data_IF_668042650208
#
_entry.id   IF_668042650208
#
_cell.length_a   1.000
_cell.length_b   1.000
_cell.length_c   1.000
_cell.angle_alpha   90.00
_cell.angle_beta   90.00
_cell.angle_gamma   90.00
#
_symmetry.space_group_name_H-M   'P 1'
#
loop_
_entity.id
_entity.type
_entity.pdbx_description
1 polymer ?
#
# COMPACT_ATOMS: atom_id res chain seq x y z
N UNK A 1 8.36 -27.34 19.84
CA UNK A 1 8.58 -26.22 21.22
C UNK A 1 8.40 -24.63 20.21
N UNK A 2 7.00 -23.96 20.79
CA UNK A 2 7.10 -22.63 19.64
C UNK A 2 8.01 -21.75 20.90
N UNK A 3 9.46 -21.21 19.43
CA UNK A 3 10.25 -20.25 20.07
C UNK A 3 8.94 -19.18 20.27
N UNK A 4 9.36 -19.15 21.49
CA UNK A 4 8.46 -17.43 21.47
C UNK A 4 9.40 -16.11 20.73
N UNK A 5 8.93 -15.65 20.06
CA UNK A 5 9.71 -14.76 19.36
C UNK A 5 9.98 -13.57 20.44
N UNK A 6 11.13 -12.67 20.30
CA UNK A 6 11.34 -11.54 21.11
C UNK A 6 9.97 -10.48 21.25
N UNK A 7 9.34 -10.17 22.66
CA UNK A 7 8.82 -9.30 22.27
C UNK A 7 9.52 -7.81 22.09
N UNK A 8 9.00 -7.51 20.80
CA UNK A 8 9.49 -5.60 20.36
C UNK A 8 8.42 -5.46 21.09
N UNK A 9 8.51 -4.98 22.62
CA UNK A 9 7.49 -4.35 23.23
C UNK A 9 8.38 -3.04 23.40
N UNK A 10 9.34 -2.23 22.12
CA UNK A 10 9.91 -0.89 22.71
C UNK A 10 8.76 -0.03 22.58
N UNK A 11 9.74 1.22 23.05
CA UNK A 11 9.01 2.45 22.46
C UNK A 11 8.42 2.56 21.38
N UNK A 12 7.64 3.67 21.41
CA UNK A 12 7.11 4.31 20.13
C UNK A 12 8.18 4.77 19.54
N UNK A 13 8.69 4.87 18.46
CA UNK A 13 9.67 5.65 17.63
C UNK A 13 9.86 7.06 18.00
N UNK A 14 10.71 7.56 18.16
CA UNK A 14 10.83 8.67 18.42
C UNK A 14 11.04 10.26 17.33
N UNK A 15 11.30 9.29 15.97
CA UNK A 15 11.72 9.95 14.69
C UNK A 15 11.31 9.68 13.42
N UNK A 16 10.80 10.02 12.56
CA UNK A 16 10.65 9.47 11.51
C UNK A 16 11.69 8.65 10.83
N UNK A 17 12.70 9.23 10.50
CA UNK A 17 14.26 8.64 10.52
C UNK A 17 14.23 7.21 11.18
N UNK A 18 13.74 6.85 12.61
CA UNK A 18 13.87 5.81 13.66
C UNK A 18 12.72 4.83 12.62
N UNK A 19 11.86 5.47 12.44
CA UNK A 19 10.95 4.69 11.50
C UNK A 19 11.49 3.80 10.34
N UNK A 20 12.16 4.42 9.15
CA UNK A 20 12.61 4.03 8.24
C UNK A 20 13.94 2.57 8.93
N UNK A 21 14.62 3.22 9.74
CA UNK A 21 15.40 2.50 10.33
C UNK A 21 15.12 1.06 10.86
N UNK A 22 14.04 1.01 11.16
CA UNK A 22 13.07 0.26 11.70
C UNK A 22 12.85 -0.61 11.38
N UNK A 23 11.85 -0.24 9.60
CA UNK A 23 11.73 -1.28 8.92
C UNK A 23 12.37 -1.67 7.59
N UNK A 24 14.06 -1.11 7.64
CA UNK A 24 15.54 -1.56 7.03
C UNK A 24 15.34 -2.95 7.67
N UNK A 25 14.99 -2.75 9.32
CA UNK A 25 15.64 -3.76 9.86
C UNK A 25 14.48 -4.96 9.92
N UNK A 26 13.49 -4.58 9.61
CA UNK A 26 12.37 -6.05 9.90
C UNK A 26 12.59 -6.34 8.36
N UNK A 27 13.03 -5.92 7.03
CA UNK A 27 13.22 -6.11 5.70
C UNK A 27 13.39 -7.92 5.78
N UNK A 28 14.63 -8.13 6.27
CA UNK A 28 15.12 -9.82 6.08
C UNK A 28 13.80 -10.63 6.67
N UNK A 29 13.41 -10.27 8.09
CA UNK A 29 12.45 -11.25 8.66
C UNK A 29 10.83 -10.87 7.78
N UNK A 30 10.33 -9.98 7.18
CA UNK A 30 9.48 -9.76 6.36
C UNK A 30 9.84 -10.65 5.13
N UNK A 31 11.14 -10.62 4.48
CA UNK A 31 11.71 -11.38 3.14
C UNK A 31 11.65 -13.19 3.26
N UNK A 32 12.11 -13.76 4.47
CA UNK A 32 11.44 -14.70 5.16
C UNK A 32 10.43 -15.62 5.41
N UNK A 33 9.12 -14.80 5.61
CA UNK A 33 7.84 -15.26 5.81
C UNK A 33 7.25 -15.25 4.34
N UNK A 34 7.54 -14.20 3.19
CA UNK A 34 6.93 -13.98 2.33
C UNK A 34 6.58 -15.35 1.32
N UNK A 35 7.65 -15.69 1.18
CA UNK A 35 7.25 -17.49 0.25
C UNK A 35 5.83 -18.48 0.74
N UNK A 36 5.71 -18.17 2.60
CA UNK A 36 5.15 -18.86 2.82
C UNK A 36 3.51 -18.48 3.12
N UNK A 37 3.62 -16.73 3.02
CA UNK A 37 2.16 -16.02 2.72
C UNK A 37 1.31 -15.91 1.33
N UNK A 38 2.92 -16.34 0.29
CA UNK A 38 2.24 -16.09 -0.69
C UNK A 38 1.78 -17.76 -0.96
N UNK A 39 2.20 -18.90 -0.77
CA UNK A 39 2.04 -20.09 -1.02
C UNK A 39 0.37 -20.29 -0.27
N UNK A 40 0.38 -20.04 0.49
CA UNK A 40 -1.14 -20.23 1.94
C UNK A 40 -2.20 -19.22 1.26
N UNK A 41 -1.86 -18.10 0.32
CA UNK A 41 -2.89 -17.23 0.21
C UNK A 41 -3.57 -16.21 1.60
N UNK A 42 -2.62 -16.54 2.26
CA UNK A 42 -3.17 -16.08 3.58
C UNK A 42 -2.57 -14.52 4.20
N UNK A 43 -3.45 -14.27 4.95
CA UNK A 43 -3.32 -13.08 5.48
C UNK A 43 -2.17 -12.84 6.14
N UNK A 44 -1.23 -11.94 6.03
CA UNK A 44 0.29 -11.51 6.38
C UNK A 44 0.05 -11.25 8.55
N UNK A 45 -0.63 -11.75 8.83
CA UNK A 45 -0.85 -11.64 10.18
C UNK A 45 0.44 -10.97 11.03
N UNK A 46 1.21 -12.22 11.44
CA UNK A 46 2.59 -12.19 12.00
C UNK A 46 3.03 -10.68 11.77
N UNK A 47 3.34 -10.32 10.35
CA UNK A 47 4.06 -9.38 9.75
C UNK A 47 3.33 -8.38 9.99
N UNK A 48 2.09 -8.10 9.96
CA UNK A 48 1.43 -6.95 10.39
C UNK A 48 1.19 -6.73 11.41
N UNK A 49 1.45 -7.64 12.73
CA UNK A 49 1.75 -7.48 14.25
C UNK A 49 3.27 -6.97 14.49
N UNK A 50 4.27 -7.72 13.58
CA UNK A 50 5.88 -6.73 13.91
C UNK A 50 5.49 -5.61 13.50
N UNK A 51 5.41 -4.70 12.46
CA UNK A 51 5.06 -3.63 11.87
C UNK A 51 4.49 -2.83 13.08
N UNK A 52 3.32 -3.35 13.60
CA UNK A 52 2.89 -2.48 14.88
C UNK A 52 3.28 -2.29 15.98
N UNK A 53 4.40 -3.61 16.57
CA UNK A 53 5.02 -3.41 17.47
C UNK A 53 6.50 -2.34 17.31
N UNK A 54 6.96 -2.76 16.21
CA UNK A 54 7.93 -1.82 15.60
C UNK A 54 7.47 -0.20 15.53
N UNK A 55 6.22 0.19 15.95
CA UNK A 55 6.18 1.54 15.80
C UNK A 55 5.34 1.96 14.35
N UNK A 56 5.35 1.27 13.25
CA UNK A 56 5.65 1.64 12.11
C UNK A 56 4.49 2.69 11.48
N UNK A 57 3.01 2.47 12.18
CA UNK A 57 1.95 3.03 12.34
C UNK A 57 2.40 4.58 12.61
N UNK A 58 3.22 4.59 13.28
CA UNK A 58 3.51 6.50 13.48
C UNK A 58 3.28 7.37 12.87
N UNK A 59 3.99 6.91 11.85
CA UNK A 59 4.16 7.54 10.30
C UNK A 59 2.80 8.25 9.93
N UNK A 60 2.01 7.14 10.40
CA UNK A 60 0.23 7.92 10.05
C UNK A 60 -0.53 8.07 10.81
N UNK A 61 -0.43 8.52 12.28
CA UNK A 61 -0.97 9.05 13.65
C UNK A 61 -0.31 10.71 13.48
N UNK A 62 -1.58 11.65 13.45
CA UNK A 62 -0.66 13.07 13.77
C UNK A 62 0.14 12.91 14.97
N UNK A 63 1.03 13.93 15.45
CA UNK A 63 1.56 14.03 16.47
C UNK A 63 0.62 14.42 17.59
N UNK A 64 -0.36 15.14 17.09
CA UNK A 64 -0.96 15.74 18.17
C UNK A 64 -1.62 14.79 18.95
N UNK A 65 -1.84 13.32 18.51
CA UNK A 65 -2.50 11.90 19.17
C UNK A 65 -1.11 11.01 19.36
N UNK A 66 -0.11 10.94 19.28
CA UNK A 66 1.47 10.34 19.43
C UNK A 66 1.74 9.87 18.66
N UNK A 67 1.50 10.16 17.33
CA UNK A 67 2.12 9.88 16.22
C UNK A 67 3.43 10.45 15.42
N UNK A 68 3.96 10.69 14.41
CA UNK A 68 4.97 11.50 13.69
C UNK A 68 4.75 12.21 12.48
N UNK A 69 3.32 12.46 12.33
CA UNK A 69 2.44 12.72 11.37
C UNK A 69 2.36 14.21 11.77
N UNK A 70 3.03 15.32 11.12
CA UNK A 70 3.35 17.12 11.33
C UNK A 70 1.57 17.54 10.60
N UNK A 71 0.72 16.90 10.15
CA UNK A 71 0.10 17.46 9.10
C UNK A 71 0.89 18.47 8.45
N UNK A 72 -0.63 19.37 7.18
CA UNK A 72 -1.67 18.50 7.14
C UNK A 72 -1.15 17.73 5.90
N UNK A 73 -2.23 16.89 5.39
CA UNK A 73 -2.28 15.52 4.32
C UNK A 73 -1.11 15.24 3.77
N UNK A 74 0.07 15.85 4.00
CA UNK A 74 1.38 15.60 2.63
C UNK A 74 2.53 16.14 3.65
N UNK A 75 2.82 16.25 5.02
CA UNK A 75 3.87 16.20 5.97
C UNK A 75 4.19 14.62 6.40
N UNK A 76 5.46 14.73 5.75
CA UNK A 76 6.31 13.06 6.39
C UNK A 76 5.44 12.08 5.43
N UNK A 77 5.73 12.45 4.12
CA UNK A 77 5.76 11.66 2.75
C UNK A 77 6.69 11.05 2.10
N UNK A 78 8.18 11.61 2.01
CA UNK A 78 9.17 10.86 1.94
C UNK A 78 9.81 9.66 2.79
N UNK A 79 9.62 10.11 4.17
CA UNK A 79 9.83 8.90 5.21
C UNK A 79 8.49 7.50 4.82
N UNK A 80 7.64 8.03 4.43
CA UNK A 80 6.39 7.35 4.49
C UNK A 80 6.27 6.36 3.41
N UNK A 81 7.03 6.53 2.33
CA UNK A 81 7.23 5.96 0.55
C UNK A 81 8.94 5.15 0.84
N UNK A 82 9.63 5.74 1.65
CA UNK A 82 10.43 5.05 2.29
C UNK A 82 10.52 4.02 3.16
N UNK A 83 9.76 3.51 4.01
CA UNK A 83 9.37 2.68 4.74
C UNK A 83 8.26 1.60 4.29
N UNK A 84 7.84 1.89 3.12
CA UNK A 84 6.57 1.03 2.39
C UNK A 84 8.10 0.62 1.22
N UNK A 85 8.63 1.45 0.47
CA UNK A 85 9.52 0.46 0.15
C UNK A 85 10.46 -0.73 0.23
N UNK A 86 10.74 -0.38 2.02
CA UNK A 86 11.51 -1.34 2.96
C UNK A 86 10.37 -2.49 3.46
N UNK A 87 9.35 -2.03 3.78
CA UNK A 87 8.69 -3.18 4.30
C UNK A 87 8.04 -3.94 2.74
N UNK A 88 7.83 -3.23 1.51
CA UNK A 88 7.41 -3.79 0.10
C UNK A 88 8.86 -5.15 -0.22
N UNK A 89 9.80 -4.71 -0.03
CA UNK A 89 10.79 -5.54 -0.43
C UNK A 89 11.26 -6.72 0.38
N UNK A 90 10.91 -6.52 1.70
CA UNK A 90 10.75 -7.88 2.41
C UNK A 90 9.19 -8.66 1.98
N UNK A 91 8.16 -7.92 2.19
CA UNK A 91 6.84 -8.72 1.63
C UNK A 91 6.25 -7.57 0.70
N UNK A 92 5.91 -8.26 -0.71
CA UNK A 92 4.95 -7.45 -1.40
C UNK A 92 2.94 -6.86 -0.97
N UNK A 93 3.34 -8.25 -0.31
CA UNK A 93 1.49 -8.84 0.10
C UNK A 93 1.15 -7.67 1.74
N UNK A 94 2.51 -7.83 2.50
CA UNK A 94 2.66 -6.56 3.48
C UNK A 94 2.57 -5.15 3.24
N UNK A 95 3.35 -4.81 2.36
CA UNK A 95 3.76 -3.82 1.74
C UNK A 95 2.11 -3.16 1.60
N UNK A 96 1.34 -4.12 0.49
CA UNK A 96 -0.12 -3.07 0.80
C UNK A 96 -0.47 -2.85 1.59
N UNK A 97 -1.16 -4.31 2.43
CA UNK A 97 -1.66 -3.97 3.84
C UNK A 97 -1.17 -2.84 4.28
N UNK A 98 -0.38 -2.23 4.24
CA UNK A 98 0.09 -1.28 5.40
C UNK A 98 -0.04 -0.11 4.20
N UNK A 99 0.61 -0.06 3.37
CA UNK A 99 -0.25 1.45 2.55
C UNK A 99 -1.55 1.83 2.40
N UNK A 100 -2.59 0.25 2.19
CA UNK A 100 -3.88 0.77 2.76
C UNK A 100 -4.10 1.13 3.73
N UNK A 101 -3.73 0.72 4.64
CA UNK A 101 -3.81 1.28 6.33
C UNK A 101 -3.41 2.34 6.18
N UNK A 102 -2.19 3.04 5.48
CA UNK A 102 -1.79 4.21 5.54
C UNK A 102 -2.95 5.65 5.01
N UNK A 103 -3.48 5.55 4.06
CA UNK A 103 -4.17 5.98 3.16
C UNK A 103 -5.42 6.24 3.94
N UNK A 104 -6.19 5.46 4.24
CA UNK A 104 -7.56 5.49 5.73
C UNK A 104 -6.96 6.12 7.09
N UNK A 105 -5.45 6.09 7.47
CA UNK A 105 -5.39 6.63 8.35
C UNK A 105 -5.54 7.89 8.30
N UNK A 106 -4.85 8.53 7.28
CA UNK A 106 -5.11 9.58 6.94
C UNK A 106 -6.04 10.41 6.38
N UNK A 107 -7.08 9.45 5.92
CA UNK A 107 -8.50 10.44 5.63
C UNK A 107 -9.35 10.22 7.24
N UNK A 108 -8.94 9.63 7.62
CA UNK A 108 -9.46 9.19 9.29
C UNK A 108 -9.22 10.19 10.20
N UNK A 109 -7.72 10.83 10.01
CA UNK A 109 -7.02 12.02 11.32
C UNK A 109 -7.41 13.39 10.67
N UNK A 110 -7.47 13.47 9.17
CA UNK A 110 -7.90 14.69 8.46
C UNK A 110 -9.32 15.21 8.01
N UNK A 111 -10.24 14.25 8.71
CA UNK A 111 -11.70 14.52 8.87
C UNK A 111 -11.87 15.30 10.14
N UNK A 112 -11.93 16.47 10.01
CA UNK A 112 -12.98 17.01 10.86
C UNK A 112 -13.97 17.22 11.56
N UNK A 113 -14.88 16.75 10.88
CA UNK A 113 -16.10 15.95 11.20
C UNK A 113 -15.97 14.45 11.96
N UNK A 114 -15.04 13.89 12.36
CA UNK A 114 -14.82 12.98 13.36
C UNK A 114 -14.86 13.94 14.84
N UNK A 115 -15.42 13.35 15.92
CA UNK A 115 -15.18 14.03 16.98
C UNK A 115 -13.56 13.77 17.43
N UNK A 116 -13.00 14.07 18.21
CA UNK A 116 -11.59 14.21 18.73
C UNK A 116 -11.74 13.04 19.50
N UNK A 117 -12.80 12.63 19.92
CA UNK A 117 -12.83 11.32 21.40
C UNK A 117 -12.54 10.55 20.24
N UNK A 118 -13.37 10.20 19.13
CA UNK A 118 -13.12 8.76 17.97
C UNK A 118 -11.74 8.97 17.50
N UNK A 119 -11.19 9.97 17.28
CA UNK A 119 -9.61 10.01 16.42
C UNK A 119 -8.64 9.30 17.98
N UNK A 120 -8.87 10.31 19.02
CA UNK A 120 -8.12 9.89 20.00
C UNK A 120 -8.26 8.89 20.70
N UNK A 121 -9.22 7.81 20.38
CA UNK A 121 -9.46 6.16 20.20
C UNK A 121 -8.91 5.79 19.14
N UNK A 122 -9.24 5.88 18.25
CA UNK A 122 -8.46 5.35 17.06
C UNK A 122 -7.01 5.37 17.00
N UNK A 123 -6.58 6.67 16.79
CA UNK A 123 -5.07 6.63 17.77
C UNK A 123 -4.41 5.89 18.30
N UNK A 124 -4.98 5.67 19.77
CA UNK A 124 -4.94 4.92 20.73
C UNK A 124 -4.72 3.26 20.18
N UNK A 125 -5.99 3.11 19.11
CA UNK A 125 -6.07 1.32 18.93
C UNK A 125 -4.78 0.78 18.16
N UNK A 126 -4.34 2.00 16.79
CA UNK A 126 -3.03 2.06 16.44
C UNK A 126 -1.87 2.15 16.45
N UNK A 127 -2.13 2.75 17.09
CA UNK A 127 -0.32 2.75 18.06
C UNK A 127 -0.09 1.71 19.02
N UNK A 128 -1.19 1.38 19.68
CA UNK A 128 -0.68 0.60 21.27
C UNK A 128 -1.42 -0.66 21.27
N UNK A 129 -2.12 -1.16 20.13
CA UNK A 129 -2.82 -1.97 20.38
C UNK A 129 -3.10 -2.96 18.66
N UNK A 130 -2.04 -2.48 17.60
CA UNK A 130 -2.44 -3.00 16.21
C UNK A 130 -3.57 -3.55 15.56
N UNK A 131 -4.23 -2.47 15.79
CA UNK A 131 -5.38 -2.14 14.78
C UNK A 131 -5.43 -1.70 13.42
N UNK A 132 -5.75 -2.47 12.42
CA UNK A 132 -5.67 -2.15 11.12
C UNK A 132 -6.66 -1.44 10.43
N UNK A 133 -6.42 -0.64 9.64
CA UNK A 133 -7.67 0.07 8.77
C UNK A 133 -7.80 -0.76 7.33
N UNK A 134 -8.64 -1.47 6.86
CA UNK A 134 -9.20 -1.64 5.60
C UNK A 134 -9.79 -0.49 4.66
N UNK A 135 -9.46 -0.42 3.62
CA UNK A 135 -9.72 0.63 2.59
C UNK A 135 -10.92 -0.18 1.76
N UNK A 136 -12.17 0.33 1.81
CA UNK A 136 -13.78 -0.70 1.70
C UNK A 136 -14.27 0.45 0.21
N UNK A 137 -12.98 0.99 -1.04
CA UNK A 137 -13.99 2.02 -1.92
C UNK A 137 -14.06 1.09 -3.14
N UNK A 138 -13.72 0.20 -3.58
CA UNK A 138 -14.10 -0.54 -4.59
C UNK A 138 -15.25 -1.36 -4.88
N UNK A 139 -16.18 -0.37 -5.92
CA UNK A 139 -17.57 -0.94 -6.64
C UNK A 139 -17.48 -1.93 -7.95
N UNK A 140 -17.32 -3.64 -7.95
CA UNK A 140 -17.38 -3.89 -9.04
C UNK A 140 -18.69 -5.03 -8.87
N UNK A 141 -19.03 -5.31 -10.39
CA UNK A 141 -19.20 -6.49 -11.08
C UNK A 141 -21.41 -6.41 -11.30
N UNK A 142 -21.43 -5.13 -10.87
CA UNK A 142 -22.77 -4.96 -11.22
C UNK A 142 -23.30 -5.22 -9.89
N UNK A 143 -22.83 -5.09 -8.43
CA UNK A 143 -23.46 -5.08 -7.29
C UNK A 143 -23.66 -3.98 -7.03
N UNK A 144 -24.25 -2.80 -8.05
CA UNK A 144 -24.38 -1.72 -7.65
C UNK A 144 -23.51 -0.73 -6.63
N UNK A 145 -24.29 0.89 -6.08
CA UNK A 145 -23.65 1.17 -5.10
C UNK A 145 -23.97 1.26 -3.76
N UNK A 146 -22.95 0.84 -2.88
CA UNK A 146 -23.09 0.95 -1.88
C UNK A 146 -23.54 2.18 -0.99
N UNK A 147 -24.51 2.45 -0.38
CA UNK A 147 -25.65 3.48 -0.25
C UNK A 147 -25.58 3.67 1.42
N UNK A 148 -25.81 4.60 1.98
CA UNK A 148 -25.94 5.29 3.28
C UNK A 148 -27.49 5.84 3.30
N UNK A 149 -28.29 5.46 4.58
CA UNK A 149 -29.36 5.96 4.59
C UNK A 149 -29.86 6.96 6.18
N UNK A 150 -29.96 7.77 6.34
CA UNK A 150 -29.91 9.11 7.52
C UNK A 150 -31.24 7.97 8.66
N UNK A 151 -30.60 7.62 9.81
CA UNK A 151 -31.69 7.14 11.00
C UNK A 151 -31.26 7.78 12.26
N UNK A 152 -32.29 8.11 13.01
CA UNK A 152 -32.06 8.23 14.65
C UNK A 152 -30.97 8.33 15.13
N UNK A 153 -29.79 8.63 15.34
CA UNK A 153 -28.84 8.20 15.76
C UNK A 153 -27.56 8.11 14.84
N UNK A 154 -27.32 7.82 13.86
CA UNK A 154 -26.90 7.60 13.22
C UNK A 154 -27.20 7.24 11.47
N UNK A 155 -26.40 6.40 10.90
CA UNK A 155 -27.26 6.53 9.63
C UNK A 155 -26.80 4.35 9.66
N UNK A 156 -27.82 4.25 8.39
CA UNK A 156 -27.77 2.57 7.71
C UNK A 156 -27.20 2.47 6.63
N UNK A 157 -25.86 1.68 6.61
CA UNK A 157 -25.24 1.23 5.47
C UNK A 157 -25.89 0.19 4.73
N UNK A 158 -25.91 -0.06 3.21
CA UNK A 158 -26.24 -1.11 2.30
C UNK A 158 -25.96 -1.35 1.41
N UNK A 159 -25.18 -2.50 1.15
CA UNK A 159 -24.28 -3.08 -0.12
C UNK A 159 -23.34 -3.80 -0.30
N UNK A 160 -22.11 -4.07 -1.54
CA UNK A 160 -21.40 -5.09 -1.57
C UNK A 160 -19.95 -3.93 -2.09
N UNK A 161 -19.14 -4.52 -1.14
CA UNK A 161 -17.35 -4.03 -1.59
C UNK A 161 -16.59 -5.29 -2.20
N UNK A 162 -15.84 -4.67 -3.35
CA UNK A 162 -14.92 -5.90 -3.12
C UNK A 162 -13.63 -5.10 -3.11
N UNK A 163 -12.36 -5.85 -3.24
CA UNK A 163 -11.15 -5.35 -3.02
C UNK A 163 -10.90 -4.38 -1.50
N UNK A 164 -11.36 -5.43 -0.96
CA UNK A 164 -11.12 -4.85 0.69
C UNK A 164 -9.58 -5.21 1.07
N UNK A 165 -9.16 -4.77 1.10
CA UNK A 165 -7.37 -5.06 1.18
C UNK A 165 -7.15 -4.52 2.81
N UNK A 166 -6.11 -5.82 3.24
CA UNK A 166 -5.76 -5.45 4.47
C UNK A 166 -7.12 -6.02 5.46
N UNK A 167 -8.25 -6.86 4.93
CA UNK A 167 -9.83 -7.54 5.85
C UNK A 167 -9.09 -8.78 6.38
N UNK A 168 -8.27 -9.29 6.14
CA UNK A 168 -7.81 -10.93 6.89
C UNK A 168 -7.98 -10.95 8.20
N UNK A 169 -7.46 -10.06 8.69
CA UNK A 169 -7.23 -9.83 10.59
C UNK A 169 -8.37 -9.99 10.90
N UNK A 170 -9.75 -9.49 10.69
CA UNK A 170 -11.03 -9.61 11.02
C UNK A 170 -11.06 -9.16 12.07
N UNK A 171 -11.84 -9.36 12.92
CA UNK A 171 -12.15 -8.86 14.64
C UNK A 171 -12.41 -7.38 14.89
N UNK A 172 -11.67 -6.66 15.67
CA UNK A 172 -11.49 -5.36 16.05
C UNK A 172 -10.60 -4.34 15.18
N UNK A 173 -10.54 -5.18 13.70
CA UNK A 173 -9.64 -4.30 12.79
C UNK A 173 -11.21 -3.24 12.12
N UNK A 174 -11.07 -2.07 11.54
CA UNK A 174 -11.87 -1.33 11.21
C UNK A 174 -11.78 -1.01 9.54
N UNK A 175 -12.70 -1.12 9.13
CA UNK A 175 -13.42 -1.11 7.41
C UNK A 175 -13.56 0.39 7.44
N UNK A 176 -12.98 1.36 6.76
CA UNK A 176 -13.65 2.69 5.84
C UNK A 176 -14.35 2.27 4.95
N UNK A 177 -15.30 2.25 5.10
CA UNK A 177 -15.96 1.82 3.94
C UNK A 177 -16.88 3.57 3.34
N UNK A 178 -16.44 3.56 1.52
CA UNK A 178 -16.99 4.57 1.07
C UNK A 178 -18.57 4.70 0.79
N UNK A 179 -19.25 5.41 0.70
CA UNK A 179 -20.90 5.06 0.22
C UNK A 179 -21.66 6.42 -0.32
N UNK A 180 -22.92 6.27 -0.72
CA UNK A 180 -23.34 7.20 -1.58
C UNK A 180 -24.50 7.63 -0.73
N UNK A 181 -24.65 8.94 0.01
CA UNK A 181 -25.73 9.37 1.12
C UNK A 181 -27.08 9.25 0.30
N UNK A 182 -28.18 8.82 0.71
CA UNK A 182 -29.43 8.74 -0.09
C UNK A 182 -30.69 9.68 0.90
N UNK A 183 -31.25 10.39 0.28
CA UNK A 183 -31.93 11.77 0.65
C UNK A 183 -33.29 10.82 1.27
N UNK A 184 -34.28 11.65 1.66
CA UNK A 184 -35.49 11.03 2.02
C UNK A 184 -36.18 10.33 1.50
N UNK A 185 -36.48 11.46 -0.06
CA UNK A 185 -36.47 10.02 -1.48
C UNK A 185 -36.02 9.51 -2.07
N UNK A 186 -34.94 8.74 -1.22
CA UNK A 186 -34.12 7.56 -2.10
C UNK A 186 -33.18 8.18 -3.63
N UNK A 187 -33.41 9.54 -3.19
CA UNK A 187 -32.20 10.09 -4.03
C UNK A 187 -30.94 10.24 -3.27
N UNK A 188 -29.40 10.54 -4.45
CA UNK A 188 -28.62 11.14 -3.95
C UNK A 188 -28.60 12.12 -3.36
N UNK A 189 -27.83 12.43 -2.00
CA UNK A 189 -28.12 14.08 -1.55
C UNK A 189 -27.22 14.70 -1.94
N UNK A 190 -25.77 14.36 -2.42
CA UNK A 190 -24.87 15.00 -3.23
C UNK A 190 -24.11 13.86 -3.72
N UNK A 191 -23.06 14.09 -4.47
CA UNK A 191 -22.09 13.82 -5.52
C UNK A 191 -21.19 13.38 -4.42
N UNK A 192 -21.01 13.85 -3.56
CA UNK A 192 -20.12 13.37 -2.01
C UNK A 192 -20.54 12.05 -1.78
N UNK A 193 -18.82 11.55 -1.62
CA UNK A 193 -18.96 10.07 -0.96
C UNK A 193 -18.99 10.58 0.31
N UNK A 194 -19.15 9.79 1.17
CA UNK A 194 -19.09 9.47 2.52
C UNK A 194 -18.55 8.05 3.24
N UNK A 195 -17.67 8.02 4.34
CA UNK A 195 -17.16 7.09 4.91
C UNK A 195 -17.60 6.71 6.45
N UNK A 196 -18.22 5.11 6.51
CA UNK A 196 -18.22 4.57 7.70
C UNK A 196 -17.35 4.17 8.21
N UNK A 197 -17.14 3.97 9.52
CA UNK A 197 -16.11 3.53 10.33
C UNK A 197 -16.80 2.20 11.21
N UNK A 198 -16.55 0.67 10.50
CA UNK A 198 -17.28 -0.38 10.91
C UNK A 198 -16.08 -1.64 11.35
N UNK A 199 -16.01 -2.45 12.72
CA UNK A 199 -15.78 -3.05 12.69
C UNK A 199 -15.85 -4.72 12.36
N UNK A 200 -14.87 -5.36 11.84
CA UNK A 200 -15.16 -6.59 11.19
C UNK A 200 -15.36 -7.40 11.78
N UNK A 201 -15.99 -7.23 13.22
CA UNK A 201 -16.62 -8.63 13.68
C UNK A 201 -17.64 -8.35 13.91
N UNK A 202 -18.48 -6.96 12.88
CA UNK A 202 -20.00 -6.47 13.18
C UNK A 202 -20.62 -7.98 12.59
N UNK A 203 -21.52 -8.31 13.68
CA UNK A 203 -22.44 -9.32 12.88
C UNK A 203 -23.08 -9.01 11.45
N UNK A 204 -23.58 -7.79 10.75
CA UNK A 204 -24.23 -7.36 10.17
C UNK A 204 -23.18 -7.13 8.85
N UNK A 205 -21.79 -7.67 9.05
CA UNK A 205 -21.08 -8.07 7.88
C UNK A 205 -21.05 -9.53 7.47
N UNK A 206 -20.90 -9.68 6.17
CA UNK A 206 -20.03 -10.56 5.85
C UNK A 206 -19.09 -10.61 5.19
N UNK A 207 -17.83 -11.40 5.32
CA UNK A 207 -16.62 -11.76 4.80
C UNK A 207 -16.71 -12.63 3.81
N UNK A 208 -16.28 -12.78 2.72
CA UNK A 208 -16.37 -13.62 1.80
C UNK A 208 -15.50 -14.70 1.93
N UNK A 209 -14.03 -14.59 2.04
CA UNK A 209 -13.00 -15.10 2.29
C UNK A 209 -12.69 -15.14 0.25
N UNK A 210 -12.73 -14.92 -0.31
CA UNK A 210 -12.85 -15.02 -2.03
C UNK A 210 -11.78 -14.60 -2.69
N UNK A 211 -10.56 -14.10 -1.87
CA UNK A 211 -9.31 -13.79 -2.75
C UNK A 211 -8.63 -14.89 -3.04
N UNK A 212 -8.87 -14.36 -4.28
CA UNK A 212 -8.04 -15.56 -5.17
C UNK A 212 -7.20 -14.86 -6.52
N UNK A 213 -5.99 -14.28 -6.04
CA UNK A 213 -5.52 -13.64 -7.65
C UNK A 213 -4.10 -13.87 -8.13
N UNK A 214 -3.56 -14.23 -8.79
CA UNK A 214 -2.50 -14.53 -9.42
C UNK A 214 -1.28 -14.12 -8.35
N UNK A 215 -1.54 -12.69 -7.64
CA UNK A 215 -0.07 -12.12 -6.90
C UNK A 215 -1.04 -11.39 -5.70
N UNK A 216 -0.31 -10.58 -4.88
CA UNK A 216 -0.50 -10.17 -4.16
C UNK A 216 -1.31 -10.88 -2.83
N UNK A 217 -1.43 -12.21 -2.77
CA UNK A 217 -2.50 -13.13 -2.41
C UNK A 217 -2.62 -13.09 -0.89
N UNK A 218 -1.31 -12.39 0.04
CA UNK A 218 -0.92 -12.17 1.28
C UNK A 218 -1.91 -11.07 1.57
N UNK A 219 -2.71 -10.09 0.60
CA UNK A 219 -3.35 -9.21 0.62
C UNK A 219 -4.71 -8.99 1.27
N UNK A 220 -5.30 -10.50 0.83
CA UNK A 220 -6.87 -10.53 1.69
C UNK A 220 -7.57 -9.87 1.48
N UNK A 221 -7.73 -9.24 0.03
CA UNK A 221 -8.68 -8.13 -0.67
C UNK A 221 -9.84 -8.51 -0.92
N UNK A 222 -10.47 -9.43 -0.16
CA UNK A 222 -11.86 -9.79 -0.30
C UNK A 222 -12.90 -8.91 -0.20
N UNK A 223 -13.83 -9.69 -0.70
CA UNK A 223 -15.30 -9.72 -0.88
C UNK A 223 -16.02 -8.83 0.50
N UNK A 224 -16.92 -7.54 0.80
CA UNK A 224 -17.60 -7.48 2.21
C UNK A 224 -18.84 -6.99 1.48
N UNK A 225 -19.64 -7.89 1.98
CA UNK A 225 -21.04 -6.91 2.34
C UNK A 225 -21.36 -6.58 3.84
N UNK A 226 -22.15 -5.72 3.06
CA UNK A 226 -22.86 -4.13 4.20
C UNK A 226 -24.57 -5.08 4.74
N UNK A 227 -25.20 -5.13 5.44
CA UNK A 227 -26.36 -5.59 5.50
C UNK A 227 -27.09 -4.98 6.48
N UNK A 228 -27.66 -3.52 6.33
CA UNK A 228 -28.21 -2.65 6.86
C UNK A 228 -27.51 -2.45 8.47
N UNK A 229 -26.28 -2.15 7.71
CA UNK A 229 -25.17 -2.09 9.43
C UNK A 229 -25.53 -0.22 9.98
N UNK A 230 -25.82 -0.50 10.98
CA UNK A 230 -25.95 0.32 11.76
C UNK A 230 -24.98 1.19 11.75
N UNK A 231 -24.42 2.51 12.02
CA UNK A 231 -23.31 3.30 12.34
C UNK A 231 -23.50 4.38 12.96
N UNK A 232 -23.22 4.53 14.13
CA UNK A 232 -23.45 5.42 14.74
C UNK A 232 -23.17 7.07 14.40
N UNK A 233 -23.57 7.93 15.10
CA UNK A 233 -23.23 9.55 14.98
C UNK A 233 -21.47 9.44 15.32
N UNK A 234 -20.79 10.89 14.92
CA UNK A 234 -19.25 10.40 15.22
C UNK A 234 -18.55 9.01 14.59
N UNK A 235 -19.40 8.27 13.75
CA UNK A 235 -18.49 6.91 13.53
C UNK A 235 -18.37 6.92 11.46
N UNK A 236 -19.00 8.06 11.20
CA UNK A 236 -19.01 8.49 9.88
C UNK A 236 -18.70 10.21 9.25
N UNK A 237 -18.58 10.25 8.23
CA UNK A 237 -17.87 11.48 7.79
C UNK A 237 -17.85 11.40 6.13
N UNK A 238 -18.19 12.95 5.92
CA UNK A 238 -18.25 13.21 4.03
C UNK A 238 -16.40 12.92 3.59
N UNK A 239 -16.67 12.59 2.59
CA UNK A 239 -15.27 12.57 1.66
C UNK A 239 -14.97 14.31 1.44
N UNK A 240 -13.91 14.33 2.07
CA UNK A 240 -13.16 16.15 1.75
C UNK A 240 -12.50 15.77 0.40
N UNK A 241 -13.27 17.30 -0.01
CA UNK A 241 -12.70 17.51 -1.59
C UNK A 241 -10.50 17.26 -1.50
N UNK A 242 -10.34 15.92 -2.37
CA UNK A 242 -8.95 15.78 -2.11
C UNK A 242 -8.31 16.73 -2.58
N UNK A 243 -7.19 16.73 -1.50
CA UNK A 243 -6.09 17.69 -1.56
C UNK A 243 -5.47 17.98 -2.74
N UNK A 244 -5.69 19.08 -3.60
CA UNK A 244 -5.11 19.28 -4.78
C UNK A 244 -3.90 18.39 -5.05
N UNK A 245 -3.02 17.92 -4.37
CA UNK A 245 -1.72 17.29 -4.26
C UNK A 245 -1.66 15.96 -4.13
N UNK A 246 -2.84 15.20 -4.05
CA UNK A 246 -3.66 13.86 -3.56
C UNK A 246 -2.95 13.40 -4.79
N UNK A 247 -2.82 12.86 -6.00
CA UNK A 247 -2.46 12.56 -6.70
C UNK A 247 -1.32 12.32 -7.30
N UNK A 248 -0.61 13.42 -6.57
CA UNK A 248 1.34 13.21 -6.69
C UNK A 248 1.20 11.77 -5.52
N UNK A 249 0.97 12.46 -4.12
CA UNK A 249 1.21 11.26 -2.84
C UNK A 249 0.50 10.09 -3.39
N UNK A 250 -0.74 9.44 -3.71
CA UNK A 250 -0.94 8.55 -4.20
C UNK A 250 -0.06 7.64 -5.02
N UNK A 251 0.21 8.68 -6.25
CA UNK A 251 1.00 7.36 -7.01
C UNK A 251 2.63 7.58 -7.00
N UNK A 252 2.98 8.24 -5.47
CA UNK A 252 4.17 8.15 -4.90
C UNK A 252 4.05 6.50 -4.03
N UNK A 253 2.47 6.42 -3.01
CA UNK A 253 2.66 5.36 -2.67
C UNK A 253 2.83 4.09 -3.55
N UNK A 254 2.26 4.16 -4.60
CA UNK A 254 2.10 3.26 -5.35
C UNK A 254 3.36 2.89 -6.41
N UNK A 255 4.42 4.02 -6.50
CA UNK A 255 5.76 3.86 -7.07
C UNK A 255 6.54 3.30 -5.67
N UNK A 256 6.13 2.91 -4.10
CA UNK A 256 6.98 2.69 -3.23
C UNK A 256 6.65 1.15 -3.00
N UNK A 257 5.59 0.72 -3.38
CA UNK A 257 5.15 -0.60 -3.28
C UNK A 257 6.33 -1.17 -4.24
N UNK A 258 5.63 -0.52 -5.46
CA UNK A 258 6.40 -1.49 -7.01
C UNK A 258 8.07 -1.49 -7.08
N UNK A 259 8.82 -0.59 -6.21
CA UNK A 259 10.11 -0.07 -5.58
C UNK A 259 10.47 -1.03 -4.81
N UNK A 260 10.00 -1.67 -4.16
CA UNK A 260 10.47 -2.44 -2.82
C UNK A 260 9.61 -4.23 -3.19
N UNK A 261 8.87 -4.26 -4.16
CA UNK A 261 8.89 -5.63 -4.57
C UNK A 261 10.23 -6.06 -5.69
N UNK A 262 10.44 -4.70 -6.73
CA UNK A 262 11.04 -4.75 -7.33
C UNK A 262 13.32 -4.78 -6.99
N UNK A 263 13.49 -4.08 -5.22
CA UNK A 263 14.20 -4.44 -4.74
C UNK A 263 14.07 -5.69 -4.08
N UNK A 264 13.35 -6.23 -3.54
CA UNK A 264 12.94 -7.94 -2.58
C UNK A 264 13.60 -8.67 -3.95
N UNK A 265 12.90 -8.82 -5.28
CA UNK A 265 13.31 -9.47 -6.08
C UNK A 265 14.82 -9.47 -6.39
N UNK A 266 15.72 -8.45 -6.41
CA UNK A 266 16.86 -7.68 -7.10
C UNK A 266 17.45 -9.04 -5.89
N UNK A 267 17.16 -8.51 -4.31
CA UNK A 267 17.96 -8.87 -3.43
C UNK A 267 17.64 -10.80 -3.11
N UNK A 268 16.78 -11.49 -3.07
CA UNK A 268 16.44 -12.43 -3.45
C UNK A 268 17.28 -13.24 -4.36
N UNK A 269 17.20 -12.49 -5.73
CA UNK A 269 18.34 -13.17 -6.66
C UNK A 269 19.73 -12.92 -6.43
N UNK A 270 20.41 -12.32 -5.57
CA UNK A 270 21.68 -12.44 -5.11
C UNK A 270 22.01 -12.93 -3.75
N UNK A 271 20.90 -13.63 -3.16
CA UNK A 271 21.02 -14.69 -2.14
C UNK A 271 21.06 -15.95 -2.66
N UNK A 272 20.05 -15.96 -3.55
CA UNK A 272 20.07 -17.58 -4.37
C UNK A 272 21.38 -17.70 -5.12
N UNK A 273 21.94 -16.53 -5.68
CA UNK A 273 23.09 -16.65 -6.55
C UNK A 273 24.58 -16.90 -5.19
N UNK A 274 24.58 -16.18 -4.34
CA UNK A 274 25.71 -16.67 -3.42
C UNK A 274 25.68 -17.91 -2.95
N UNK A 275 24.45 -18.45 -2.56
CA UNK A 275 24.18 -19.87 -1.77
C UNK A 275 24.71 -20.92 -2.92
N UNK A 276 23.89 -20.74 -4.10
CA UNK A 276 24.38 -22.00 -5.07
C UNK A 276 25.63 -21.92 -5.62
N UNK A 277 26.27 -20.52 -5.88
CA UNK A 277 27.52 -20.16 -6.60
C UNK A 277 27.14 -20.83 -8.19
N UNK A 278 26.57 -21.18 -8.42
CA UNK A 278 26.64 -21.59 -9.82
C UNK A 278 26.72 -20.80 -10.99
N UNK A 279 27.85 -20.65 -11.49
CA UNK A 279 28.05 -19.67 -12.74
C UNK A 279 27.39 -19.85 -14.10
N UNK A 280 26.89 -18.50 -15.04
CA UNK A 280 26.06 -19.13 -16.65
C UNK A 280 26.96 -20.11 -17.02
N UNK A 281 28.28 -19.95 -17.52
CA UNK A 281 28.77 -21.13 -18.37
C UNK A 281 29.78 -21.83 -17.06
N UNK A 282 30.60 -22.87 -17.32
CA UNK A 282 31.32 -23.67 -16.42
C UNK A 282 32.90 -23.06 -16.58
N UNK A 283 32.98 -22.24 -17.63
CA UNK A 283 34.36 -21.56 -17.68
C UNK A 283 34.32 -20.99 -16.82
N UNK A 284 33.56 -20.05 -16.04
CA UNK A 284 33.79 -19.08 -15.37
C UNK A 284 34.12 -19.59 -13.93
N UNK A 285 33.91 -20.77 -13.36
CA UNK A 285 34.09 -21.39 -12.20
C UNK A 285 32.84 -21.08 -11.28
N UNK A 286 32.62 -20.21 -10.98
CA UNK A 286 31.83 -19.69 -9.94
C UNK A 286 30.94 -18.49 -10.08
N UNK A 287 29.23 -18.39 -10.20
CA UNK A 287 28.93 -16.88 -10.21
C UNK A 287 29.33 -15.70 -9.31
N UNK A 288 30.35 -15.61 -8.81
CA UNK A 288 30.91 -14.43 -8.19
C UNK A 288 32.28 -14.15 -8.86
N UNK A 289 32.49 -15.26 -9.95
CA UNK A 289 33.36 -14.74 -11.40
C UNK A 289 32.33 -14.38 -12.61
N UNK A 290 31.56 -14.84 -12.45
CA UNK A 290 30.22 -14.65 -13.79
C UNK A 290 30.16 -13.07 -14.49
N UNK A 291 31.20 -12.46 -15.56
CA UNK A 291 30.93 -11.35 -15.94
C UNK A 291 29.71 -11.26 -16.72
N UNK A 292 29.16 -11.89 -16.99
CA UNK A 292 27.80 -11.44 -17.82
C UNK A 292 26.41 -11.81 -16.35
N UNK A 293 26.67 -12.62 -15.16
CA UNK A 293 25.98 -12.21 -14.66
C UNK A 293 26.13 -11.05 -13.93
N UNK A 294 27.39 -10.71 -13.41
CA UNK A 294 27.86 -9.03 -13.21
C UNK A 294 26.92 -7.93 -13.64
N UNK A 295 27.27 -8.45 -15.25
CA UNK A 295 26.56 -7.06 -16.65
C UNK A 295 25.34 -6.67 -15.80
N UNK A 296 23.94 -8.20 -15.90
CA UNK A 296 23.00 -7.91 -15.58
C UNK A 296 22.35 -7.52 -14.21
N UNK A 297 23.39 -8.07 -13.32
CA UNK A 297 23.09 -7.19 -11.51
C UNK A 297 23.23 -5.70 -11.95
N UNK A 298 24.13 -5.34 -12.74
CA UNK A 298 24.61 -3.76 -12.67
C UNK A 298 23.50 -2.97 -13.19
N UNK A 299 23.13 -4.03 -14.59
CA UNK A 299 21.99 -2.59 -14.82
C UNK A 299 21.01 -2.93 -14.46
N UNK A 300 20.37 -3.81 -13.55
CA UNK A 300 18.98 -3.92 -12.79
C UNK A 300 19.11 -3.10 -11.49
N UNK A 301 20.62 -3.17 -11.00
CA UNK A 301 20.99 -2.38 -9.74
C UNK A 301 20.64 -0.77 -10.08
N UNK A 302 21.13 -0.20 -11.46
CA UNK A 302 21.30 1.21 -12.12
C UNK A 302 19.67 1.11 -12.13
N UNK A 303 18.88 0.79 -12.72
CA UNK A 303 17.68 0.59 -13.28
C UNK A 303 16.54 1.06 -11.82
N UNK A 304 17.11 -0.04 -10.63
CA UNK A 304 16.28 0.49 -9.37
C UNK A 304 16.77 1.76 -8.48
N UNK A 305 17.66 1.72 -8.91
CA UNK A 305 18.35 3.31 -8.02
C UNK A 305 17.82 4.52 -8.65
N UNK A 306 18.01 4.62 -10.06
CA UNK A 306 17.87 5.75 -10.80
C UNK A 306 16.10 5.62 -10.19
N UNK A 307 15.04 5.08 -10.53
CA UNK A 307 14.08 5.05 -10.15
C UNK A 307 13.79 5.15 -8.60
N UNK A 308 14.26 4.66 -7.96
CA UNK A 308 14.43 5.07 -6.26
C UNK A 308 14.76 6.80 -6.18
N UNK A 309 15.62 7.04 -6.74
CA UNK A 309 16.18 8.27 -6.76
C UNK A 309 15.25 9.42 -6.94
N UNK A 310 15.03 9.07 -8.00
CA UNK A 310 13.36 9.58 -8.88
C UNK A 310 11.95 9.91 -7.95
N UNK A 311 11.57 8.88 -7.37
CA UNK A 311 10.59 8.69 -6.66
C UNK A 311 11.13 9.44 -4.86
N UNK A 312 11.91 8.92 -4.29
CA UNK A 312 12.05 9.40 -2.83
C UNK A 312 12.75 11.15 -3.37
N UNK A 313 12.85 11.25 -4.44
CA UNK A 313 13.42 13.58 -4.93
C UNK A 313 11.78 14.08 -5.28
N UNK A 314 10.81 13.26 -5.85
CA UNK A 314 9.42 13.95 -5.99
C UNK A 314 9.01 13.95 -4.61
N UNK A 315 8.93 12.92 -3.48
CA UNK A 315 8.26 12.74 -2.34
C UNK A 315 8.81 14.11 -1.13
N UNK A 316 10.37 14.71 -1.20
CA UNK A 316 10.73 15.75 -0.80
C UNK A 316 10.37 16.87 -2.04
N UNK A 317 10.06 17.13 -2.86
CA UNK A 317 9.62 17.78 -3.49
C UNK A 317 8.00 18.08 -3.24
N UNK A 318 7.44 17.25 -2.99
CA UNK A 318 5.48 17.27 -2.47
C UNK A 318 5.60 17.78 -0.99
N UNK A 319 6.41 17.06 -0.17
CA UNK A 319 6.44 17.62 1.63
C UNK A 319 7.05 19.20 2.03
N UNK A 320 7.92 19.88 0.33
CA UNK A 320 8.88 20.72 0.98
C UNK A 320 7.32 22.48 1.12
N UNK A 321 7.83 23.14 2.16
CA UNK A 321 7.39 24.05 2.10
C UNK A 321 7.38 25.09 1.40
N UNK A 322 8.82 24.96 0.43
CA UNK A 322 9.09 25.87 -0.28
C UNK A 322 8.16 25.04 -2.12
N UNK A 323 7.66 23.95 -1.49
CA UNK A 323 7.29 23.97 -3.39
C UNK A 323 6.67 25.08 -4.22
N UNK A 324 7.58 24.70 -5.14
CA UNK A 324 7.72 25.50 -6.51
C UNK A 324 6.57 25.23 -7.32
N UNK A 325 6.10 23.96 -7.71
CA UNK A 325 5.38 23.42 -8.53
C UNK A 325 3.59 23.43 -8.17
N UNK A 326 2.83 23.86 -9.39
CA UNK A 326 1.48 23.93 -9.29
C UNK A 326 1.09 21.97 -8.31
N UNK A 327 0.05 22.32 -8.44
CA UNK A 327 -0.81 20.43 -8.37
C UNK A 327 -0.94 19.83 -9.77
N UNK A 328 -0.75 20.29 -10.71
CA UNK A 328 -0.53 19.47 -11.92
C UNK A 328 0.15 19.06 -12.27
N UNK A 329 1.47 19.65 -11.94
CA UNK A 329 2.81 19.66 -12.26
C UNK A 329 3.24 18.17 -11.39
N UNK A 330 3.13 18.95 -10.02
CA UNK A 330 3.10 17.37 -9.05
C UNK A 330 2.50 16.33 -9.13
N UNK A 331 1.38 16.23 -9.86
CA UNK A 331 0.48 14.58 -10.47
C UNK A 331 1.48 14.52 -11.54
N UNK A 332 2.18 14.78 -12.49
CA UNK A 332 2.98 14.67 -13.76
C UNK A 332 4.05 14.22 -12.68
N UNK A 333 5.02 15.16 -12.19
CA UNK A 333 5.76 14.35 -10.91
C UNK A 333 5.79 12.54 -10.32
N UNK A 334 4.52 13.17 -9.94
CA UNK A 334 3.82 11.34 -9.10
C UNK A 334 3.39 10.57 -10.47
N UNK A 335 3.35 10.58 -11.36
CA UNK A 335 2.98 10.06 -12.65
C UNK A 335 4.56 9.50 -13.26
N UNK A 336 5.24 10.11 -13.13
CA UNK A 336 6.82 10.11 -13.49
C UNK A 336 7.16 9.05 -12.77
N UNK A 337 7.08 9.32 -11.63
CA UNK A 337 7.81 8.44 -10.49
C UNK A 337 7.23 6.90 -10.61
N UNK A 338 5.86 6.66 -10.74
CA UNK A 338 4.58 5.43 -10.64
C UNK A 338 5.44 4.52 -11.65
N UNK A 339 5.46 5.42 -12.97
CA UNK A 339 5.72 4.73 -14.13
C UNK A 339 7.33 4.07 -13.88
N UNK A 340 8.30 4.83 -13.90
CA UNK A 340 9.49 4.57 -13.51
C UNK A 340 9.53 3.22 -12.26
N UNK A 341 9.00 3.32 -11.28
CA UNK A 341 9.01 2.25 -10.22
C UNK A 341 7.98 0.84 -10.61
N UNK A 342 7.02 1.24 -11.85
CA UNK A 342 6.24 0.03 -12.40
C UNK A 342 7.19 -0.77 -13.30
N UNK A 343 8.06 -0.14 -14.36
CA UNK A 343 8.71 -0.97 -14.85
C UNK A 343 9.98 -1.30 -14.50
N UNK A 344 10.81 -0.74 -13.69
CA UNK A 344 11.80 -1.21 -12.75
C UNK A 344 11.41 -2.70 -11.89
N UNK A 345 10.32 -2.44 -11.60
CA UNK A 345 9.55 -3.87 -10.55
C UNK A 345 9.26 -4.56 -11.00
N UNK A 346 8.53 -4.69 -12.42
CA UNK A 346 7.96 -5.86 -13.48
C UNK A 346 9.08 -6.04 -14.01
N UNK A 347 10.59 -5.12 -14.65
CA UNK A 347 11.49 -5.96 -15.40
C UNK A 347 12.58 -6.76 -14.31
N UNK A 348 12.93 -6.45 -13.17
CA UNK A 348 13.76 -6.58 -12.45
C UNK A 348 13.37 -7.98 -12.07
N UNK A 349 11.53 -8.09 -11.26
CA UNK A 349 11.39 -9.22 -11.04
C UNK A 349 11.36 -10.41 -12.07
N UNK A 350 10.89 -9.91 -13.44
CA UNK A 350 11.12 -10.96 -14.47
C UNK A 350 12.39 -11.37 -14.73
N UNK A 351 13.44 -10.27 -14.75
CA UNK A 351 15.06 -11.02 -15.10
C UNK A 351 15.83 -11.72 -14.35
N UNK A 352 15.41 -11.57 -13.10
CA UNK A 352 15.83 -12.19 -11.90
C UNK A 352 16.43 -13.65 -12.46
N UNK A 353 15.34 -14.03 -13.23
CA UNK A 353 15.18 -16.25 -13.82
C UNK A 353 16.28 -15.95 -14.57
N UNK A 354 16.95 -15.17 -15.49
CA UNK A 354 18.00 -15.07 -16.73
C UNK A 354 19.35 -15.49 -16.01
N UNK A 355 18.84 -15.01 -14.24
CA UNK A 355 20.36 -15.16 -13.63
C UNK A 355 20.44 -16.47 -12.63
N UNK A 356 18.71 -16.69 -12.61
CA UNK A 356 19.00 -17.61 -11.51
C UNK A 356 18.59 -19.14 -12.07
N UNK A 357 18.20 -18.58 -13.34
CA UNK A 357 18.11 -20.42 -14.32
C UNK A 357 16.64 -21.12 -13.78
N UNK A 358 16.66 -21.86 -14.45
CA UNK A 358 15.14 -23.27 -14.58
C UNK A 358 15.20 -23.78 -13.19
N UNK A 359 16.05 -24.07 -12.30
CA UNK A 359 15.92 -24.67 -10.68
C UNK A 359 15.02 -23.47 -10.09
N UNK A 360 15.44 -22.14 -10.13
CA UNK A 360 14.63 -20.74 -9.25
C UNK A 360 13.72 -21.23 -9.73
N UNK A 361 12.54 -21.50 -11.08
CA UNK A 361 11.39 -21.69 -11.05
C UNK A 361 10.54 -22.77 -10.14
N UNK A 362 11.29 -23.29 -9.07
CA UNK A 362 10.72 -24.35 -8.31
C UNK A 362 9.69 -23.66 -7.27
N UNK A 363 8.63 -24.05 -7.26
CA UNK A 363 7.90 -23.76 -5.96
C UNK A 363 8.64 -23.44 -4.56
N UNK A 364 9.18 -23.93 -4.80
CA UNK A 364 10.50 -24.59 -3.39
C UNK A 364 11.11 -22.97 -3.15
N UNK A 365 11.16 -22.14 -3.81
CA UNK A 365 11.97 -20.90 -4.23
C UNK A 365 10.90 -19.27 -4.07
N UNK A 366 9.78 -19.85 -4.30
CA UNK A 366 8.66 -18.94 -4.93
C UNK A 366 9.38 -17.42 -5.54
N UNK A 367 10.00 -17.55 -5.90
CA UNK A 367 10.82 -16.04 -6.67
C UNK A 367 9.90 -15.44 -7.93
N UNK A 368 8.84 -16.13 -8.57
CA UNK A 368 7.81 -15.98 -9.01
C UNK A 368 6.84 -14.87 -8.75
N UNK A 369 6.88 -15.33 -6.99
CA UNK A 369 6.05 -14.12 -6.23
C UNK A 369 6.43 -13.12 -6.68
N UNK A 370 7.16 -12.20 -6.81
CA UNK A 370 7.70 -10.32 -7.01
C UNK A 370 7.38 -10.64 -8.68
N UNK A 371 7.45 -11.17 -9.44
CA UNK A 371 6.69 -10.45 -10.76
C UNK A 371 4.94 -10.64 -10.75
N UNK A 372 4.40 -11.61 -9.88
CA UNK A 372 3.45 -12.07 -9.87
C UNK A 372 2.81 -10.78 -8.94
N UNK A 373 2.96 -10.56 -7.99
CA UNK A 373 3.02 -9.29 -6.73
C UNK A 373 3.19 -8.05 -7.50
N UNK A 374 4.57 -7.03 -8.37
CA UNK A 374 4.11 -6.36 -9.12
C UNK A 374 3.36 -5.93 -10.32
N UNK A 375 3.05 -7.37 -10.83
CA UNK A 375 2.12 -7.63 -12.37
C UNK A 375 0.49 -7.03 -11.86
N UNK A 376 0.30 -8.04 -10.71
CA UNK A 376 -1.21 -7.63 -10.11
C UNK A 376 -1.52 -6.36 -9.72
N UNK A 377 -0.58 -5.38 -8.61
CA UNK A 377 -0.40 -4.63 -8.22
C UNK A 377 -0.07 -3.22 -9.72
N UNK A 378 0.31 -3.89 -10.25
CA UNK A 378 0.86 -2.93 -11.61
C UNK A 378 -0.21 -2.83 -12.31
N UNK A 379 -1.21 -3.51 -12.31
CA UNK A 379 -2.85 -3.76 -13.19
C UNK A 379 -3.91 -2.71 -12.78
N UNK A 380 -3.39 -2.28 -10.95
CA UNK A 380 -4.33 -1.59 -10.25
C UNK A 380 -5.02 0.04 -11.01
N UNK A 381 -4.19 0.21 -12.16
CA UNK A 381 -4.03 1.72 -12.16
C UNK A 381 -3.18 1.46 -13.66
N UNK A 382 -3.75 1.78 -14.67
CA UNK A 382 -3.30 1.79 -16.10
C UNK A 382 -1.83 2.53 -16.24
N UNK A 383 -1.07 2.35 -16.44
CA UNK A 383 0.69 2.95 -16.55
C UNK A 383 0.45 3.49 -18.13
N UNK A 384 -0.51 3.59 -19.32
CA UNK A 384 -0.68 3.86 -19.97
C UNK A 384 -1.29 5.10 -20.55
N UNK A 385 -1.98 5.04 -19.45
CA UNK A 385 -2.86 6.30 -18.98
C UNK A 385 -2.37 7.61 -18.17
N UNK A 386 -1.10 7.25 -17.60
CA UNK A 386 0.02 7.84 -17.01
C UNK A 386 0.59 8.15 -18.05
N UNK A 387 1.32 7.61 -18.87
CA UNK A 387 2.50 8.10 -19.85
C UNK A 387 1.55 9.04 -20.62
N UNK A 388 0.15 9.16 -21.56
CA UNK A 388 -0.57 9.90 -21.92
C UNK A 388 -0.94 11.17 -21.67
N UNK A 389 -1.02 11.05 -20.22
CA UNK A 389 -1.10 12.39 -19.23
C UNK A 389 0.15 13.01 -19.21
N UNK A 390 1.53 12.21 -18.74
CA UNK A 390 2.66 13.06 -19.25
C UNK A 390 2.78 13.58 -20.53
N UNK A 391 2.83 12.49 -21.57
CA UNK A 391 3.27 13.11 -22.96
C UNK A 391 2.01 14.62 -23.23
N UNK A 392 0.94 14.37 -22.71
CA UNK A 392 -0.38 15.39 -22.91
C UNK A 392 0.58 16.46 -22.60
N UNK A 393 0.80 16.86 -21.18
CA UNK A 393 1.35 18.23 -20.38
C UNK A 393 2.92 18.34 -20.91
N UNK A 394 3.85 16.88 -21.47
CA UNK A 394 4.29 17.76 -22.07
C UNK A 394 4.71 18.54 -23.16
N UNK A 395 3.82 18.01 -23.99
CA UNK A 395 3.25 18.89 -25.48
C UNK A 395 2.52 19.88 -25.04
N UNK A 396 1.89 20.22 -24.29
CA UNK A 396 0.06 21.33 -24.37
C UNK A 396 1.01 22.67 -22.91
N UNK A 397 1.21 21.96 -21.47
CA UNK A 397 1.31 21.98 -20.63
C UNK A 397 0.39 22.18 -19.68
N UNK A 398 -0.57 21.31 -20.23
CA UNK A 398 -1.91 21.32 -19.33
C UNK A 398 -1.91 19.66 -19.37
N UNK A 399 -2.90 19.68 -18.00
CA UNK A 399 -3.44 18.00 -17.99
C UNK A 399 -5.28 18.24 -17.80
N UNK A 400 -5.45 17.19 -18.73
CA UNK A 400 -7.25 17.00 -18.95
C UNK A 400 -7.25 16.94 -17.55
N UNK A 401 -8.50 16.92 -17.41
CA UNK A 401 -9.41 16.90 -16.31
C UNK A 401 -9.18 15.32 -15.41
N UNK A 402 -8.32 15.08 -14.42
CA UNK A 402 -8.00 13.92 -14.15
C UNK A 402 -8.88 13.07 -13.71
N UNK A 403 -10.03 13.64 -12.92
CA UNK A 403 -11.06 12.82 -12.52
C UNK A 403 -12.18 12.22 -13.22
N UNK A 404 -11.91 12.08 -14.88
CA UNK A 404 -13.16 12.28 -15.81
C UNK A 404 -11.93 10.46 -16.63
N UNK A 405 -10.84 10.43 -16.17
CA UNK A 405 -10.15 9.76 -16.87
C UNK A 405 -9.96 8.33 -15.60
N UNK A 406 -9.84 8.68 -14.20
CA UNK A 406 -9.56 7.40 -13.48
C UNK A 406 -10.77 7.94 -13.09
N UNK A 407 -10.64 6.20 -12.79
CA UNK A 407 -11.71 5.41 -11.69
C UNK A 407 -11.58 5.33 -10.47
N UNK A 408 -11.56 6.36 -10.05
CA UNK A 408 -11.06 6.22 -8.30
C UNK A 408 -12.35 5.41 -7.31
#
# INVERSE_FOLDING_TARGET
>A
MPTTAPSVAGALPTSRDEVVRRAKELRPILAEAGPSIDAAGSDPTDNMRLLGEAGLHALNVPAALGGLWDGPSFGGWRHTIETLAEISAGDGSTGQCWLSGALVAREIFDAPELPSETREQLADEVLHRGRRFVASNAETGGNGRVVGRKVPGGIVVDGTKTFNTNSGGGGQDITSVSFALLGDDEQLESSTRHHALIRLDNPALTLHHDWDNMGQRGTYSQTIDYREVFVPDGWHFPAHAADPYFFCAAMLLHAGLLQGIGEGAYDAAIAYLQKLNRPSMPKFGTATNDPLMHRQLGEMSSELAASRALMLTVAEQLESPARDAEPAEMAIRGFRAKVASTRAGLEVSSRIHDLTGARSTSNTYRLDRFWRNARTFGSHDSIDAKNAFIGAFDLAGALPAIPEYIRI
#
